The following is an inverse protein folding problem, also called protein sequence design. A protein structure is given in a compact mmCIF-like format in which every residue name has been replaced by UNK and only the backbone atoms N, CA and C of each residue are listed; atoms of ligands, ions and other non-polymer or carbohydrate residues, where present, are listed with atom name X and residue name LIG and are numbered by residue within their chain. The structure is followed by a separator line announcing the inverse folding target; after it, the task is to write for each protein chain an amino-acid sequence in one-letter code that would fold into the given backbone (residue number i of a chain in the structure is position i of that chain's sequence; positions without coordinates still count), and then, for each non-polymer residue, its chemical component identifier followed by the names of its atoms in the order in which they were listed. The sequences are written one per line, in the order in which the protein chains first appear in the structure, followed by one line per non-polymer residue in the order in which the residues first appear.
data_IF_763160437474
#
_entry.id   IF_763160437474
#
_cell.length_a   1.000
_cell.length_b   1.000
_cell.length_c   1.000
_cell.angle_alpha   90.00
_cell.angle_beta   90.00
_cell.angle_gamma   90.00
#
_symmetry.space_group_name_H-M   'P 1'
#
loop_
_entity.id
_entity.type
_entity.pdbx_description
1 polymer ?
#
# COMPACT_ATOMS: atom_id res chain seq x y z
N UNK A 1 -0.65 -10.04 7.68
CA UNK A 1 -1.15 -11.63 7.31
C UNK A 1 -2.10 -11.53 6.49
N UNK A 2 -3.53 -10.73 6.53
CA UNK A 2 -4.62 -10.84 5.91
C UNK A 2 -4.50 -10.10 4.33
N UNK A 3 -4.02 -9.02 4.23
CA UNK A 3 -3.54 -8.20 2.83
C UNK A 3 -3.33 -9.40 1.84
N UNK A 4 -1.72 -10.08 2.15
CA UNK A 4 -0.72 -10.77 1.82
C UNK A 4 -1.66 -11.92 1.60
N UNK A 5 -2.47 -12.53 2.63
CA UNK A 5 -3.23 -14.09 2.17
C UNK A 5 -4.57 -13.74 1.21
N UNK A 6 -5.16 -12.46 1.23
CA UNK A 6 -6.23 -11.99 0.42
C UNK A 6 -5.74 -11.95 -1.17
N UNK A 7 -4.51 -11.19 -1.70
CA UNK A 7 -3.27 -11.34 -2.44
C UNK A 7 -2.93 -12.68 -2.86
N UNK A 8 -3.09 -14.08 -2.13
CA UNK A 8 -2.78 -15.07 -2.33
C UNK A 8 -3.88 -16.16 -3.09
N UNK A 9 -5.05 -15.82 -1.89
CA UNK A 9 -6.23 -16.38 -2.26
C UNK A 9 -6.91 -16.03 -3.81
N UNK A 10 -6.79 -14.74 -4.18
CA UNK A 10 -7.51 -13.90 -5.03
C UNK A 10 -6.47 -13.73 -6.36
N UNK A 11 -6.35 -14.47 -7.58
CA UNK A 11 -5.79 -13.93 -8.64
C UNK A 11 -6.40 -12.62 -9.48
N UNK A 12 -7.22 -12.26 -8.99
CA UNK A 12 -6.94 -10.58 -9.61
C UNK A 12 -6.69 -9.51 -9.19
N UNK A 13 -5.96 -10.09 -7.86
CA UNK A 13 -5.13 -9.11 -7.02
C UNK A 13 -3.80 -8.99 -7.74
N UNK A 14 -3.62 -7.94 -8.18
CA UNK A 14 -2.27 -7.67 -8.75
C UNK A 14 -1.42 -6.96 -8.00
N UNK A 15 -2.00 -5.98 -7.38
CA UNK A 15 -0.84 -5.81 -5.78
C UNK A 15 -1.60 -5.17 -4.67
N UNK A 16 -0.36 -5.07 -3.45
CA UNK A 16 -0.72 -4.31 -2.29
C UNK A 16 -0.09 -2.78 -2.09
N UNK A 17 -1.27 -1.98 -2.25
CA UNK A 17 -1.04 -0.78 -1.38
C UNK A 17 -1.00 -0.26 -0.36
N UNK A 18 0.06 0.66 -0.19
CA UNK A 18 -0.06 0.90 1.72
C UNK A 18 0.59 2.31 1.47
N UNK A 19 -0.26 3.09 2.79
CA UNK A 19 0.48 4.11 3.44
C UNK A 19 0.90 3.90 4.61
N UNK A 20 2.20 4.80 4.74
CA UNK A 20 3.55 4.61 5.57
C UNK A 20 3.93 6.22 6.30
N UNK A 21 4.18 6.32 7.29
CA UNK A 21 5.11 7.24 7.61
C UNK A 21 6.08 7.21 7.74
N UNK A 22 6.70 5.35 8.25
CA UNK A 22 7.87 5.36 8.88
C UNK A 22 8.23 4.01 8.34
N UNK A 23 7.81 3.52 7.12
CA UNK A 23 8.15 2.42 6.38
C UNK A 23 7.82 1.15 7.16
N UNK A 24 7.19 1.16 8.12
CA UNK A 24 6.47 -0.23 8.98
C UNK A 24 5.96 -1.46 8.13
N UNK A 25 4.90 -0.67 8.04
CA UNK A 25 3.75 -1.34 7.13
C UNK A 25 4.41 -2.34 5.89
N UNK A 26 5.22 -1.23 5.06
CA UNK A 26 5.64 -2.08 3.54
C UNK A 26 6.60 -2.70 4.25
N UNK A 27 7.55 -2.65 5.07
CA UNK A 27 8.52 -3.71 5.76
C UNK A 27 7.86 -5.19 6.39
N UNK A 28 6.98 -4.56 6.58
CA UNK A 28 6.07 -6.10 7.48
C UNK A 28 5.77 -6.57 6.27
N UNK A 29 4.70 -6.18 5.05
CA UNK A 29 4.34 -6.90 3.88
C UNK A 29 5.29 -7.26 3.03
N UNK A 30 6.59 -7.07 2.55
CA UNK A 30 7.60 -7.12 2.04
C UNK A 30 8.10 -8.59 3.04
N UNK A 31 8.19 -8.70 4.07
CA UNK A 31 8.51 -9.68 4.89
C UNK A 31 7.77 -11.12 4.60
N UNK A 32 6.48 -10.83 4.04
CA UNK A 32 5.98 -11.89 4.20
C UNK A 32 5.91 -12.53 2.67
N UNK A 33 6.83 -12.10 1.75
CA UNK A 33 7.19 -12.19 0.38
C UNK A 33 5.64 -12.67 -0.26
N UNK A 34 4.87 -11.53 -0.74
CA UNK A 34 3.70 -11.43 -1.33
C UNK A 34 4.42 -12.21 -2.86
N UNK A 35 3.12 -12.41 -3.80
CA UNK A 35 3.68 -12.86 -4.90
C UNK A 35 3.24 -11.39 -5.90
N UNK A 36 2.77 -10.50 -5.39
CA UNK A 36 2.69 -9.33 -5.83
C UNK A 36 3.38 -8.54 -5.44
N UNK A 37 3.25 -7.15 -6.19
CA UNK A 37 4.19 -5.82 -5.72
C UNK A 37 3.71 -5.57 -4.48
N UNK A 38 4.34 -4.53 -3.69
CA UNK A 38 3.73 -3.80 -2.91
C UNK A 38 4.20 -2.34 -3.40
N UNK A 39 3.08 -1.37 -3.39
CA UNK A 39 2.82 0.09 -3.36
C UNK A 39 2.68 0.80 -2.32
N UNK A 40 4.01 1.92 -1.89
CA UNK A 40 4.37 2.30 -1.04
C UNK A 40 3.85 3.42 -0.95
N UNK A 41 3.00 4.34 -0.19
CA UNK A 41 2.89 5.79 -0.40
C UNK A 41 3.72 6.50 1.00
N UNK A 42 4.02 7.31 0.90
CA UNK A 42 4.99 8.19 2.28
C UNK A 42 5.24 10.02 2.19
N UNK A 43 4.22 10.56 2.99
CA UNK A 43 4.75 11.79 3.02
C UNK A 43 6.41 12.33 3.21
N UNK A 44 7.15 11.58 3.58
CA UNK A 44 8.55 11.38 4.18
C UNK A 44 9.59 10.72 3.25
N UNK A 45 10.21 12.25 2.02
CA UNK A 45 10.75 11.49 0.89
C UNK A 45 12.22 10.44 1.68
N UNK A 46 12.72 10.76 2.90
CA UNK A 46 13.67 9.55 3.60
C UNK A 46 12.95 8.24 3.91
N UNK A 47 11.81 8.02 3.81
CA UNK A 47 11.63 7.32 3.66
C UNK A 47 11.04 6.15 2.57
N UNK A 48 10.93 6.97 1.26
CA UNK A 48 10.64 6.67 0.31
C UNK A 48 12.17 6.25 -0.13
N UNK A 49 12.96 6.90 0.28
CA UNK A 49 14.40 6.26 -0.44
C UNK A 49 14.74 5.13 0.30
N UNK A 50 14.64 4.93 1.47
CA UNK A 50 15.07 3.31 2.04
C UNK A 50 14.19 2.54 1.89
N UNK A 51 12.29 2.73 0.91
CA UNK A 51 11.88 1.70 0.77
C UNK A 51 12.02 1.47 -0.17
N UNK A 52 12.94 1.82 -0.99
CA UNK A 52 12.97 1.42 -2.73
C UNK A 52 13.78 0.20 -2.63
N UNK A 53 15.01 0.52 -1.19
CA UNK A 53 16.16 -1.00 -0.85
C UNK A 53 14.96 -2.12 -0.96
N UNK A 54 13.73 -2.19 -0.71
CA UNK A 54 12.85 -3.10 0.11
C UNK A 54 12.27 -4.06 -0.89
N UNK A 55 12.48 -4.93 -0.42
CA UNK A 55 12.29 -6.38 -1.34
C UNK A 55 11.35 -6.35 -2.29
N UNK A 56 10.51 -6.22 -3.45
CA UNK A 56 8.89 -6.03 -3.55
C UNK A 56 7.93 -5.02 -3.45
N UNK A 57 9.19 -3.96 -2.99
CA UNK A 57 8.46 -2.83 -2.54
C UNK A 57 9.00 -1.73 -3.97
N UNK A 58 7.53 -0.84 -4.30
CA UNK A 58 7.61 0.45 -5.17
C UNK A 58 7.28 1.44 -4.05
N UNK A 59 8.00 2.22 -4.44
CA UNK A 59 7.70 3.87 -3.05
C UNK A 59 7.88 4.87 -4.14
N UNK A 60 7.12 5.44 -3.46
CA UNK A 60 6.21 7.15 -4.08
C UNK A 60 6.45 8.04 -3.08
N UNK A 61 6.71 9.20 -3.50
CA UNK A 61 5.94 10.21 -2.26
C UNK A 61 4.63 10.89 -2.21
N UNK A 62 4.12 11.31 -1.53
CA UNK A 62 2.60 11.66 -1.61
C UNK A 62 2.40 12.67 -0.67
N UNK A 63 1.48 13.75 -0.57
CA UNK A 63 0.95 14.57 0.46
C UNK A 63 0.35 13.87 1.42
N UNK A 64 0.68 13.77 2.71
CA UNK A 64 0.00 13.43 4.02
C UNK A 64 -1.71 13.85 3.86
N UNK A 65 -2.33 13.11 4.23
CA UNK A 65 -3.66 13.11 4.50
C UNK A 65 -4.19 13.75 5.63
N UNK A 66 -5.25 14.93 5.53
CA UNK A 66 -5.09 15.80 6.93
C UNK A 66 -5.46 14.83 7.96
N UNK A 67 -6.50 13.26 8.12
CA UNK A 67 -6.50 12.97 8.97
C UNK A 67 -6.14 11.38 8.57
N UNK A 68 -6.66 10.33 9.60
CA UNK A 68 -6.68 8.78 9.61
C UNK A 68 -7.69 8.13 8.85
N UNK A 69 -8.88 9.05 8.46
CA UNK A 69 -10.55 8.66 7.65
C UNK A 69 -9.34 8.83 6.22
N UNK A 70 -8.79 10.14 5.60
CA UNK A 70 -8.47 9.93 3.99
C UNK A 70 -7.92 9.15 3.63
N UNK A 71 -7.08 8.00 4.45
CA UNK A 71 -5.82 7.46 3.78
C UNK A 71 -6.58 6.41 3.17
N UNK A 72 -7.11 6.03 3.02
CA UNK A 72 -7.89 5.00 1.81
C UNK A 72 -8.18 5.75 0.50
N UNK A 73 -8.85 7.00 0.54
CA UNK A 73 -9.57 7.53 -0.73
C UNK A 73 -8.05 8.05 -1.82
N UNK A 74 -6.92 8.37 -0.29
CA UNK A 74 -5.80 8.73 -1.15
C UNK A 74 -5.21 7.99 -1.87
N UNK A 75 -5.01 6.82 -1.25
CA UNK A 75 -4.71 5.26 -1.81
C UNK A 75 -5.53 5.14 -3.31
N UNK A 76 -6.83 5.05 -3.23
CA UNK A 76 -7.31 4.69 -4.15
C UNK A 76 -6.90 6.01 -5.47
N UNK A 77 -6.86 7.34 -5.04
CA UNK A 77 -6.49 8.30 -6.27
C UNK A 77 -5.12 8.18 -6.52
N UNK A 78 -4.34 8.07 -5.78
CA UNK A 78 -2.94 7.72 -6.06
C UNK A 78 -3.00 6.45 -6.81
N UNK A 79 -3.65 5.56 -6.77
CA UNK A 79 -3.52 3.98 -7.30
C UNK A 79 -4.32 4.49 -9.01
N UNK A 80 -5.21 5.37 -8.79
CA UNK A 80 -5.56 5.92 -10.39
C UNK A 80 -4.87 6.70 -11.75
N UNK A 81 -3.36 7.06 -10.85
CA UNK A 81 -2.59 7.85 -11.50
C UNK A 81 -1.36 6.67 -11.51
N UNK A 82 -1.66 5.28 -11.32
CA UNK A 82 -0.21 4.78 -10.85
C UNK A 82 -0.37 3.51 -12.11
N UNK A 83 0.36 4.41 -13.37
CA UNK A 83 0.08 3.37 -14.92
C UNK A 83 0.46 2.08 -14.62
N UNK A 84 1.51 1.57 -13.84
CA UNK A 84 2.27 0.55 -13.40
C UNK A 84 0.99 -0.72 -13.37
N UNK A 85 -0.13 -0.55 -12.33
CA UNK A 85 -0.56 -1.42 -12.28
C UNK A 85 -1.92 -1.65 -13.59
N UNK A 86 -2.22 -2.72 -14.25
CA UNK A 86 -3.66 -2.99 -15.34
C UNK A 86 -4.82 -2.54 -14.53
N UNK A 87 -4.86 -1.79 -15.81
CA UNK A 87 -6.90 -1.30 -15.28
C UNK A 87 -7.38 -2.54 -14.93
N UNK A 88 -8.62 -2.11 -14.35
CA UNK A 88 -9.47 -2.95 -14.22
C UNK A 88 -9.02 -4.07 -12.89
N UNK A 89 -7.75 -3.86 -11.97
CA UNK A 89 -6.99 -4.95 -11.52
C UNK A 89 -7.85 -4.78 -10.14
N UNK A 90 -7.51 -5.81 -8.96
CA UNK A 90 -8.17 -5.09 -7.70
C UNK A 90 -6.68 -5.48 -6.86
N UNK A 91 -6.66 -4.49 -6.08
CA UNK A 91 -5.67 -3.53 -5.03
C UNK A 91 -6.20 -3.95 -3.69
N UNK A 92 -5.22 -4.27 -2.73
CA UNK A 92 -5.71 -4.51 -1.49
C UNK A 92 -5.09 -3.07 -0.92
N UNK A 93 -5.25 -2.32 -0.26
CA UNK A 93 -5.02 -1.02 0.18
C UNK A 93 -5.72 -1.59 1.68
N UNK A 94 -3.77 -1.12 2.28
CA UNK A 94 -3.86 -1.17 3.91
C UNK A 94 -2.94 0.23 4.38
N UNK A 95 -3.86 0.45 5.19
CA UNK A 95 -3.37 1.85 6.61
C UNK A 95 -3.72 1.03 7.76
N UNK A 96 -3.07 1.92 8.50
CA UNK A 96 -3.00 2.28 9.55
C UNK A 96 -4.32 3.36 10.07
N UNK A 97 -5.26 3.61 11.14
CA UNK A 97 -6.24 4.17 11.54
C UNK A 97 -5.57 4.48 12.37
N UNK A 98 -4.50 4.05 13.37
CA UNK A 98 -4.15 4.06 14.74
C UNK A 98 -2.50 4.66 15.18
N UNK A 99 -2.64 4.98 16.01
CA UNK A 99 -1.32 5.43 16.76
C UNK A 99 -0.10 5.03 17.08
N UNK A 100 1.22 5.80 16.82
CA UNK A 100 2.43 5.16 17.01
C UNK A 100 2.47 3.79 17.67
N UNK A 101 2.98 2.78 16.60
CA UNK A 101 3.16 1.83 17.62
C UNK A 101 1.96 0.74 17.30
N UNK A 102 1.49 0.56 16.76
CA UNK A 102 0.46 -0.22 16.94
C UNK A 102 0.47 -0.63 14.97
N UNK A 103 0.25 -1.96 14.71
CA UNK A 103 0.37 -2.37 13.17
C UNK A 103 -0.43 -1.90 12.22
N UNK A 104 -0.86 -2.22 10.87
CA UNK A 104 -1.78 -1.74 10.00
C UNK A 104 -2.76 -2.38 10.12
N UNK A 105 -4.14 -1.37 10.71
CA UNK A 105 -5.18 -2.36 11.18
C UNK A 105 -6.84 -2.10 10.03
N UNK A 106 -6.65 -1.93 9.08
CA UNK A 106 -7.38 -1.64 7.78
C UNK A 106 -6.93 -1.63 6.51
N UNK A 107 -8.34 -1.98 6.24
CA UNK A 107 -7.99 -3.38 5.20
C UNK A 107 -9.05 -3.26 4.19
N UNK A 108 -8.79 -2.41 2.74
CA UNK A 108 -9.83 -2.80 1.95
C UNK A 108 -9.12 -3.31 0.39
N UNK A 109 -10.40 -3.95 -0.34
CA UNK A 109 -9.83 -4.46 -1.82
C UNK A 109 -11.04 -2.99 -3.01
N UNK A 110 -10.14 -2.44 -3.49
CA UNK A 110 -10.39 -1.55 -4.77
C UNK A 110 -9.74 -1.93 -6.07
N UNK A 111 -10.92 -1.46 -6.79
CA UNK A 111 -10.61 -2.39 -8.35
C UNK A 111 -9.61 -0.70 -8.69
N UNK A 112 -9.02 -0.59 -10.15
CA UNK A 112 -8.15 0.07 -10.47
C UNK A 112 -9.69 0.79 -12.05
N UNK A 113 -9.64 1.91 -11.76
CA UNK A 113 -10.46 2.63 -12.93
C UNK A 113 -9.96 1.81 -14.21
N UNK A 114 -10.83 1.65 -15.24
CA UNK A 114 -10.48 1.39 -16.82
C UNK A 114 -10.73 2.62 -17.35
#
# INVERSE_FOLDING_TARGET
YAAVALARADRDVAAIACYTRSGRTARILSSLRPRVSIHAFSPHEAVVRRLALVHGVQASTCMAPSGPEGRLDLLAWLLGEDSSIPAGSAVVLVASTATPGTGPNLLEVARVAG
#
